data_IF_010804773528
#
_entry.id   IF_010804773528
#
_cell.length_a   1.000
_cell.length_b   1.000
_cell.length_c   1.000
_cell.angle_alpha   90.00
_cell.angle_beta   90.00
_cell.angle_gamma   90.00
#
_symmetry.space_group_name_H-M   'P 1'
#
loop_
_entity.id
_entity.type
_entity.pdbx_description
1 polymer ?
#
# COMPACT_ATOMS: atom_id res chain seq x y z
N UNK A 1 -1.30 -0.39 56.72
CA UNK A 1 -0.88 0.42 56.42
C UNK A 1 0.05 -0.03 55.10
N UNK A 2 -1.03 0.59 54.32
CA UNK A 2 -0.74 0.04 52.27
C UNK A 2 0.46 1.14 51.70
N UNK A 3 0.77 0.70 51.44
CA UNK A 3 2.36 0.97 50.35
C UNK A 3 1.59 0.86 49.17
N UNK A 4 1.07 1.93 48.51
CA UNK A 4 1.06 1.76 47.07
C UNK A 4 0.97 3.76 46.75
N UNK A 5 1.18 4.01 45.49
CA UNK A 5 1.22 5.49 45.26
C UNK A 5 2.46 6.12 44.93
N UNK A 6 3.71 5.38 44.32
CA UNK A 6 4.56 6.40 43.68
C UNK A 6 5.03 5.97 42.56
N UNK A 7 4.54 4.66 41.84
CA UNK A 7 5.41 4.33 40.30
C UNK A 7 4.53 4.85 39.62
N UNK A 8 3.44 5.50 39.11
CA UNK A 8 2.73 5.74 38.53
C UNK A 8 2.48 7.23 37.63
N UNK A 9 3.11 8.03 38.63
CA UNK A 9 2.80 9.60 37.84
C UNK A 9 4.29 10.14 37.15
N UNK A 10 5.79 9.34 36.79
CA UNK A 10 6.62 10.24 36.15
C UNK A 10 6.26 10.21 34.50
N UNK A 11 5.63 9.00 34.07
CA UNK A 11 5.59 8.93 32.48
C UNK A 11 3.68 9.65 32.17
N UNK A 12 3.30 9.89 33.52
CA UNK A 12 1.71 10.40 32.99
C UNK A 12 1.93 12.17 32.79
N UNK A 13 3.10 12.63 33.20
CA UNK A 13 3.23 14.27 33.70
C UNK A 13 3.36 14.82 31.85
N UNK A 14 4.13 14.16 31.46
CA UNK A 14 5.18 14.63 30.16
C UNK A 14 4.80 13.94 28.67
N UNK A 15 3.39 13.23 29.05
CA UNK A 15 2.44 12.96 27.75
C UNK A 15 0.89 13.16 27.68
N UNK A 16 1.11 14.14 26.50
CA UNK A 16 -0.23 14.91 26.16
C UNK A 16 -1.46 13.37 26.07
N UNK A 17 -2.83 14.05 26.88
CA UNK A 17 -3.61 12.99 26.50
C UNK A 17 -4.12 11.98 25.07
N UNK A 18 -3.50 12.70 23.96
CA UNK A 18 -3.58 12.50 22.67
C UNK A 18 -2.25 12.60 22.08
N UNK A 19 -1.08 12.70 22.42
CA UNK A 19 0.33 12.62 21.91
C UNK A 19 0.03 11.67 20.11
N UNK A 20 -0.38 12.31 19.38
CA UNK A 20 -0.04 11.45 18.40
C UNK A 20 1.29 11.18 17.56
N UNK A 21 1.77 9.76 18.41
CA UNK A 21 3.15 9.78 17.83
C UNK A 21 3.60 9.45 15.94
N UNK A 22 4.59 10.05 15.70
CA UNK A 22 4.58 9.75 14.10
C UNK A 22 5.09 7.92 13.98
N UNK A 23 4.93 7.69 14.93
CA UNK A 23 5.00 5.70 14.66
C UNK A 23 3.42 5.66 15.00
N UNK A 24 2.30 5.88 15.52
CA UNK A 24 0.95 5.90 15.36
C UNK A 24 0.38 6.03 13.95
N UNK A 25 1.20 6.46 12.94
CA UNK A 25 0.35 6.89 11.63
C UNK A 25 0.12 5.25 11.06
N UNK A 26 -0.88 5.17 10.73
CA UNK A 26 -1.18 3.82 9.68
C UNK A 26 0.24 3.50 9.27
N UNK A 27 0.25 2.18 9.69
CA UNK A 27 1.29 1.32 9.16
C UNK A 27 1.33 1.29 7.61
N UNK A 28 1.38 1.70 6.67
CA UNK A 28 1.35 1.03 5.39
C UNK A 28 -0.36 1.57 4.72
N UNK A 29 -0.84 1.75 5.50
CA UNK A 29 -2.70 1.56 5.35
C UNK A 29 -3.93 2.46 4.57
N UNK A 30 -3.38 3.81 4.60
CA UNK A 30 -4.33 4.65 4.15
C UNK A 30 -5.15 4.47 2.96
N UNK A 31 -5.94 5.02 3.19
CA UNK A 31 -7.14 4.30 1.81
C UNK A 31 -5.98 4.75 0.64
N UNK A 32 -6.21 3.79 -0.20
CA UNK A 32 -4.99 4.05 -1.35
C UNK A 32 -6.10 4.21 -2.50
N UNK A 33 -5.92 5.30 -3.38
CA UNK A 33 -6.99 5.59 -4.62
C UNK A 33 -6.83 4.01 -5.30
N UNK A 34 -7.80 3.40 -6.07
CA UNK A 34 -6.90 2.59 -6.63
C UNK A 34 -6.10 3.20 -8.02
N UNK A 35 -5.01 2.29 -8.34
CA UNK A 35 -4.22 2.51 -9.26
C UNK A 35 -5.52 2.46 -10.45
N UNK A 36 -5.68 4.08 -11.00
CA UNK A 36 -6.44 4.28 -12.05
C UNK A 36 -5.35 3.86 -13.11
N UNK A 37 -5.13 2.40 -13.52
CA UNK A 37 -4.53 1.56 -14.28
C UNK A 37 -5.55 2.23 -15.44
N UNK A 38 -4.83 2.97 -16.93
CA UNK A 38 -5.61 3.07 -18.14
C UNK A 38 -5.76 1.68 -18.47
N UNK A 39 -6.07 0.85 -18.18
CA UNK A 39 -7.14 -0.40 -18.40
C UNK A 39 -6.32 -1.12 -19.12
N UNK A 40 -7.04 -2.05 -18.43
CA UNK A 40 -6.69 -3.44 -19.33
C UNK A 40 -6.81 -3.91 -21.12
N UNK A 41 -7.28 -2.63 -21.59
CA UNK A 41 -7.28 -1.95 -23.08
C UNK A 41 -6.11 -2.46 -23.49
N UNK A 42 -5.20 -1.69 -22.88
CA UNK A 42 -3.42 -1.54 -23.02
C UNK A 42 -3.10 -2.63 -23.17
N UNK A 43 -3.16 -3.60 -22.23
CA UNK A 43 -2.76 -5.02 -21.74
C UNK A 43 -3.14 -5.82 -23.27
N UNK A 44 -4.57 -5.86 -23.73
CA UNK A 44 -5.59 -6.24 -24.78
C UNK A 44 -4.71 -6.15 -26.03
N UNK A 45 -4.28 -4.47 -25.99
CA UNK A 45 -3.94 -4.30 -27.47
C UNK A 45 -2.57 -5.23 -27.52
N UNK A 46 -1.92 -4.79 -26.64
CA UNK A 46 -0.24 -4.84 -26.78
C UNK A 46 -0.42 -6.96 -26.67
N UNK A 47 -0.88 -8.01 -26.40
CA UNK A 47 -1.34 -9.14 -26.21
C UNK A 47 -1.90 -9.70 -27.59
N UNK A 48 -2.78 -9.07 -28.22
CA UNK A 48 -3.10 -9.02 -29.39
C UNK A 48 -2.27 -8.68 -30.70
N UNK A 49 -1.29 -7.69 -30.44
CA UNK A 49 -0.26 -6.99 -31.37
C UNK A 49 0.85 -8.17 -31.09
N UNK A 50 1.31 -8.79 -30.22
CA UNK A 50 1.97 -9.85 -30.52
C UNK A 50 1.41 -11.35 -30.96
N UNK A 51 0.13 -11.52 -31.07
CA UNK A 51 0.10 -12.63 -31.31
C UNK A 51 -0.12 -12.74 -33.28
N UNK A 52 -0.66 -11.40 -33.29
CA UNK A 52 -0.70 -11.11 -34.72
C UNK A 52 1.13 -11.25 -35.48
N UNK A 53 1.93 -10.91 -34.70
CA UNK A 53 2.97 -10.68 -35.12
C UNK A 53 3.34 -12.09 -35.33
N UNK A 54 3.07 -12.82 -34.66
CA UNK A 54 3.60 -14.37 -34.24
C UNK A 54 2.62 -15.08 -35.93
N UNK A 55 1.64 -14.98 -35.80
CA UNK A 55 0.79 -15.26 -37.21
C UNK A 55 1.42 -15.03 -38.47
N UNK A 56 1.39 -13.77 -38.53
CA UNK A 56 2.27 -13.29 -39.55
C UNK A 56 3.80 -13.92 -39.61
N UNK A 57 4.43 -14.35 -38.81
CA UNK A 57 5.82 -14.75 -38.35
C UNK A 57 5.49 -15.96 -39.31
N UNK A 58 4.69 -16.76 -38.69
CA UNK A 58 4.75 -18.56 -39.12
C UNK A 58 4.17 -18.27 -40.24
N UNK A 59 3.44 -17.48 -40.76
CA UNK A 59 2.91 -17.75 -42.34
C UNK A 59 3.69 -16.96 -43.32
N UNK A 60 4.87 -16.44 -43.01
CA UNK A 60 5.93 -15.92 -43.96
C UNK A 60 6.78 -16.74 -44.16
N UNK A 61 7.57 -17.17 -42.83
CA UNK A 61 7.95 -18.44 -42.78
C UNK A 61 8.13 -19.88 -41.85
N UNK A 62 7.05 -20.38 -43.07
CA UNK A 62 6.93 -21.58 -42.51
C UNK A 62 7.64 -22.75 -41.96
#
# INVERSE_FOLDING_TARGET
MSTTYEKDDFYSRDRSPNATMPEDRPRGGGPRAPLKHRGPLTVVLMTAAIILLIIVGVALFP
#
